data_IF_089570953572
#
_entry.id   IF_089570953572
#
_cell.length_a   1.000
_cell.length_b   1.000
_cell.length_c   1.000
_cell.angle_alpha   90.00
_cell.angle_beta   90.00
_cell.angle_gamma   90.00
#
_symmetry.space_group_name_H-M   'P 1'
#
loop_
_entity.id
_entity.type
_entity.pdbx_description
1 polymer ?
#
# COMPACT_ATOMS: atom_id res chain seq x y z
N UNK A 1 -0.40 -38.25 22.30
CA UNK A 1 -1.36 -37.27 23.34
C UNK A 1 0.07 -36.27 24.08
N UNK A 2 -0.50 -35.55 24.14
CA UNK A 2 0.78 -34.26 24.88
C UNK A 2 0.44 -34.51 26.24
N UNK A 3 1.13 -35.39 27.18
CA UNK A 3 0.30 -35.91 28.63
C UNK A 3 1.28 -34.43 29.52
N UNK A 4 2.60 -33.93 29.27
CA UNK A 4 2.94 -32.85 29.73
C UNK A 4 1.81 -31.33 29.67
N UNK A 5 0.89 -31.35 28.55
CA UNK A 5 0.67 -29.90 28.72
C UNK A 5 -0.70 -30.36 29.18
N UNK A 6 -1.70 -31.19 29.28
CA UNK A 6 -2.72 -31.52 29.96
C UNK A 6 -2.02 -31.66 31.71
N UNK A 7 -1.24 -32.08 31.60
CA UNK A 7 -0.67 -31.85 34.00
C UNK A 7 -0.50 -30.22 33.93
N UNK A 8 0.04 -29.29 33.15
CA UNK A 8 0.63 -27.61 33.30
C UNK A 8 -0.45 -27.00 32.93
N UNK A 9 -1.42 -27.05 32.11
CA UNK A 9 -2.20 -26.35 31.37
C UNK A 9 -3.81 -26.79 31.89
N UNK A 10 -4.80 -26.37 32.70
CA UNK A 10 -5.52 -26.50 32.77
C UNK A 10 -6.86 -25.45 31.87
N UNK A 11 -7.10 -26.08 30.84
CA UNK A 11 -8.38 -24.90 30.49
C UNK A 11 -9.69 -25.03 31.15
N UNK A 12 -9.76 -23.28 31.44
CA UNK A 12 -11.07 -23.28 32.50
C UNK A 12 -12.70 -22.91 30.98
N UNK A 13 -11.96 -22.42 30.33
CA UNK A 13 -13.36 -22.68 28.83
C UNK A 13 -12.93 -22.85 27.49
N UNK A 14 -13.82 -23.02 27.04
CA UNK A 14 -13.57 -23.26 25.45
C UNK A 14 -12.85 -21.84 24.77
N UNK A 15 -11.59 -22.42 23.70
CA UNK A 15 -11.24 -21.00 23.26
C UNK A 15 -12.59 -20.52 22.33
N UNK A 16 -13.18 -19.31 22.37
CA UNK A 16 -14.30 -18.66 22.06
C UNK A 16 -12.86 -18.35 20.37
N UNK A 17 -13.90 -18.47 19.48
CA UNK A 17 -13.00 -17.67 17.84
C UNK A 17 -13.38 -16.31 18.56
N UNK A 18 -11.86 -15.87 18.37
CA UNK A 18 -11.91 -14.15 18.53
C UNK A 18 -11.42 -13.42 17.28
N UNK A 19 -11.75 -12.56 16.96
CA UNK A 19 -11.77 -11.77 15.61
C UNK A 19 -10.40 -11.04 15.63
N UNK A 20 -9.73 -11.83 15.52
CA UNK A 20 -8.07 -11.84 15.01
C UNK A 20 -8.03 -10.61 13.93
N UNK A 21 -6.92 -9.59 13.88
CA UNK A 21 -6.60 -8.67 13.15
C UNK A 21 -5.81 -9.64 12.18
N UNK A 22 -6.17 -10.66 11.33
CA UNK A 22 -5.72 -11.41 10.57
C UNK A 22 -4.76 -10.94 9.23
N UNK A 23 -3.94 -10.85 8.73
CA UNK A 23 -3.18 -10.36 7.52
C UNK A 23 -2.76 -11.78 6.62
N UNK A 24 -3.19 -11.62 5.36
CA UNK A 24 -1.95 -12.70 4.13
C UNK A 24 -1.22 -11.42 3.38
N UNK A 25 -0.12 -12.56 3.32
CA UNK A 25 0.63 -11.40 2.29
C UNK A 25 0.94 -12.86 1.35
N UNK A 26 0.42 -12.65 0.07
CA UNK A 26 0.89 -13.66 -1.69
C UNK A 26 2.09 -12.80 -2.11
N UNK A 27 2.98 -13.92 -1.91
CA UNK A 27 4.15 -13.55 -2.78
C UNK A 27 5.32 -13.82 -1.69
N UNK A 28 6.31 -14.57 -1.52
CA UNK A 28 7.05 -15.02 -0.95
C UNK A 28 8.80 -14.29 -0.89
N UNK A 29 8.75 -13.37 -2.13
CA UNK A 29 9.65 -12.78 -2.64
C UNK A 29 10.16 -11.78 -1.72
N UNK A 30 11.66 -10.96 -2.32
CA UNK A 30 12.48 -10.11 -1.68
C UNK A 30 11.47 -9.08 -0.85
N UNK A 31 10.48 -8.31 -1.37
CA UNK A 31 9.38 -7.58 -0.69
C UNK A 31 8.21 -8.10 -0.16
N UNK A 32 7.46 -9.41 -0.14
CA UNK A 32 6.69 -9.91 0.67
C UNK A 32 7.37 -10.54 1.94
N UNK A 33 8.59 -11.06 1.95
CA UNK A 33 9.21 -11.23 2.80
C UNK A 33 9.62 -9.95 4.57
N UNK A 34 10.31 -8.72 3.36
CA UNK A 34 10.52 -7.85 3.88
C UNK A 34 9.06 -7.24 4.69
N UNK A 35 7.91 -7.35 3.78
CA UNK A 35 6.68 -6.73 4.97
C UNK A 35 6.23 -7.65 5.72
N UNK A 36 6.63 -8.64 5.67
CA UNK A 36 6.23 -9.50 6.45
C UNK A 36 6.77 -9.03 8.00
N UNK A 37 7.96 -8.80 7.64
CA UNK A 37 8.81 -8.37 9.05
C UNK A 37 8.44 -7.26 9.45
N UNK A 38 8.32 -5.68 8.44
CA UNK A 38 7.83 -4.51 8.58
C UNK A 38 6.16 -4.93 9.79
N UNK A 39 5.31 -5.57 9.35
CA UNK A 39 4.53 -6.24 10.62
C UNK A 39 4.68 -6.75 11.54
N UNK A 40 5.53 -7.76 11.62
CA UNK A 40 5.77 -8.29 12.82
C UNK A 40 6.65 -7.73 14.22
N UNK A 41 7.42 -6.99 13.05
CA UNK A 41 8.11 -6.00 14.13
C UNK A 41 7.15 -4.53 14.88
N UNK A 42 6.08 -4.67 13.57
CA UNK A 42 5.07 -3.41 14.64
C UNK A 42 4.03 -3.71 15.66
N UNK A 43 4.02 -5.30 15.42
CA UNK A 43 2.65 -5.90 16.11
C UNK A 43 1.09 -5.16 15.63
N UNK A 44 1.17 -5.20 14.11
CA UNK A 44 -0.09 -5.00 13.47
C UNK A 44 -0.99 -6.26 13.53
N UNK A 45 -0.56 -7.39 13.35
CA UNK A 45 -1.80 -8.40 13.70
C UNK A 45 -1.48 -9.65 14.89
N UNK A 46 -2.44 -10.49 14.49
CA UNK A 46 -2.34 -11.20 15.99
C UNK A 46 -2.16 -13.14 14.66
N UNK A 47 -2.50 -13.07 13.34
CA UNK A 47 -2.07 -13.85 12.49
C UNK A 47 -1.97 -13.27 11.62
N UNK A 48 -0.29 -14.27 10.63
CA UNK A 48 0.27 -13.87 9.53
C UNK A 48 0.25 -15.06 8.36
N UNK A 49 -0.63 -14.70 7.45
CA UNK A 49 -0.35 -15.75 6.71
C UNK A 49 0.79 -15.87 5.12
N UNK A 50 1.06 -16.42 4.83
CA UNK A 50 2.13 -16.44 3.67
C UNK A 50 1.62 -17.50 2.31
N UNK A 51 1.56 -16.92 0.81
CA UNK A 51 1.45 -17.58 0.14
C UNK A 51 1.66 -17.42 -0.86
N UNK A 52 2.58 -18.69 -1.25
CA UNK A 52 3.44 -19.05 -2.58
C UNK A 52 3.24 -19.96 -3.60
N UNK A 53 3.40 -20.42 -4.75
CA UNK A 53 3.73 -21.38 -5.34
C UNK A 53 4.95 -22.25 -5.21
N UNK A 54 6.48 -21.88 -5.00
CA UNK A 54 7.33 -22.15 -4.36
C UNK A 54 6.90 -22.83 -3.23
N UNK A 55 6.69 -23.65 -2.94
CA UNK A 55 6.51 -24.43 -1.44
C UNK A 55 7.70 -24.60 -0.80
N UNK A 56 9.18 -24.98 -1.63
CA UNK A 56 10.02 -25.17 -0.63
C UNK A 56 10.64 -23.97 0.03
N UNK A 57 10.75 -22.75 -0.66
CA UNK A 57 10.68 -21.39 -0.41
C UNK A 57 9.81 -20.94 0.83
N UNK A 58 8.76 -21.09 0.39
CA UNK A 58 7.24 -20.63 1.19
C UNK A 58 7.84 -20.94 2.67
N UNK A 59 8.15 -22.42 2.58
CA UNK A 59 8.28 -23.07 3.88
C UNK A 59 9.55 -22.75 5.07
N UNK A 60 10.76 -22.33 3.98
CA UNK A 60 11.83 -22.09 4.67
C UNK A 60 11.58 -20.69 5.55
N UNK A 61 11.19 -19.55 4.20
CA UNK A 61 11.01 -18.10 5.16
C UNK A 61 10.30 -18.22 6.47
N UNK A 62 8.77 -19.10 6.22
CA UNK A 62 7.59 -19.67 7.60
C UNK A 62 8.74 -19.50 8.81
N UNK A 63 9.54 -20.84 8.78
CA UNK A 63 9.85 -21.51 9.75
C UNK A 63 11.37 -20.23 10.27
N UNK A 64 11.86 -19.81 9.65
CA UNK A 64 12.61 -18.07 10.01
C UNK A 64 11.86 -17.13 11.01
N UNK A 65 10.61 -17.02 10.45
CA UNK A 65 10.00 -16.17 11.07
C UNK A 65 9.42 -16.65 12.03
N UNK A 66 8.98 -18.43 12.35
CA UNK A 66 8.94 -18.36 13.24
C UNK A 66 9.92 -18.85 14.15
N UNK A 67 11.01 -19.30 14.24
CA UNK A 67 12.45 -18.98 15.32
C UNK A 67 12.22 -17.68 15.69
N UNK A 68 11.71 -16.51 15.13
CA UNK A 68 12.28 -15.64 15.60
C UNK A 68 10.86 -15.24 16.46
N UNK A 69 9.84 -16.35 16.58
CA UNK A 69 8.67 -15.14 17.30
C UNK A 69 8.79 -15.30 18.87
N UNK A 70 10.31 -15.72 20.19
CA UNK A 70 10.25 -15.18 21.01
C UNK A 70 10.79 -13.32 21.37
N UNK A 71 10.94 -13.42 19.97
CA UNK A 71 11.50 -11.48 20.10
C UNK A 71 9.74 -11.07 19.46
N UNK A 72 9.31 -10.99 18.93
CA UNK A 72 7.83 -10.81 18.50
C UNK A 72 6.64 -10.84 19.27
N UNK A 73 5.59 -9.83 19.15
CA UNK A 73 4.34 -10.13 19.69
C UNK A 73 2.84 -10.78 18.74
N UNK A 74 3.69 -11.35 17.92
CA UNK A 74 2.73 -11.73 17.15
C UNK A 74 2.46 -13.82 17.63
N UNK A 75 1.33 -14.40 17.97
CA UNK A 75 1.06 -15.28 18.34
C UNK A 75 1.68 -16.60 17.10
N UNK A 76 0.84 -16.13 15.98
CA UNK A 76 0.84 -17.21 14.91
C UNK A 76 1.19 -16.78 13.78
N UNK A 77 2.04 -17.51 12.68
CA UNK A 77 2.94 -17.69 11.35
C UNK A 77 2.10 -18.91 10.87
N UNK A 78 1.36 -18.89 9.68
CA UNK A 78 1.14 -20.31 9.12
C UNK A 78 1.60 -19.77 7.34
N UNK A 79 1.62 -20.65 6.72
CA UNK A 79 1.75 -20.91 5.48
C UNK A 79 1.43 -21.95 4.46
N UNK A 80 0.44 -21.52 3.29
CA UNK A 80 0.66 -22.70 2.54
C UNK A 80 0.47 -21.99 1.06
N UNK A 81 0.65 -23.20 -0.15
CA UNK A 81 0.11 -22.71 -1.42
C UNK A 81 -1.09 -23.01 -1.74
N UNK A 82 -2.18 -23.28 -0.75
CA UNK A 82 -3.80 -23.00 -0.82
C UNK A 82 -4.23 -21.92 -0.41
N UNK A 83 -5.23 -21.33 -1.20
CA UNK A 83 -6.08 -19.98 -0.56
C UNK A 83 -6.59 -20.32 0.73
N UNK A 84 -7.15 -21.26 0.68
CA UNK A 84 -7.74 -21.56 2.14
C UNK A 84 -7.20 -21.37 3.35
N UNK A 85 -5.62 -21.26 3.50
CA UNK A 85 -5.28 -20.47 4.84
C UNK A 85 -5.56 -18.64 4.95
N UNK A 86 -5.64 -18.56 4.04
CA UNK A 86 -6.14 -17.04 3.92
C UNK A 86 -7.16 -16.60 4.07
N UNK A 87 -8.48 -18.07 4.73
CA UNK A 87 -9.35 -17.23 5.18
C UNK A 87 -9.80 -16.10 6.58
N UNK A 88 -11.01 -15.58 6.36
CA UNK A 88 -11.30 -14.59 6.78
C UNK A 88 -9.99 -13.24 7.58
N UNK A 89 -9.47 -12.71 6.43
CA UNK A 89 -8.01 -12.03 6.70
C UNK A 89 -9.08 -10.72 6.99
N UNK A 90 -8.40 -10.03 7.19
CA UNK A 90 -9.27 -8.33 6.82
C UNK A 90 -8.37 -7.21 6.13
N UNK A 91 -6.96 -7.86 5.99
CA UNK A 91 -6.01 -7.18 5.29
C UNK A 91 -5.31 -8.67 3.90
N UNK A 92 -5.65 -8.58 2.94
CA UNK A 92 -4.31 -9.06 1.94
C UNK A 92 -3.95 -8.40 1.39
N UNK A 93 -2.15 -8.70 1.64
CA UNK A 93 -1.61 -7.95 0.67
C UNK A 93 -0.81 -8.63 -0.60
N UNK A 94 -0.90 -7.97 -1.49
CA UNK A 94 0.18 -8.76 -2.52
C UNK A 94 1.17 -8.11 -3.31
N UNK A 95 2.26 -8.68 -2.98
CA UNK A 95 3.21 -9.06 -3.53
C UNK A 95 3.83 -10.00 -4.97
N UNK A 96 3.23 -10.62 -4.93
CA UNK A 96 3.41 -11.84 -6.06
C UNK A 96 3.32 -11.20 -7.08
N UNK A 97 4.10 -11.54 -8.13
CA UNK A 97 3.89 -11.51 -9.99
C UNK A 97 5.61 -11.40 -10.43
N UNK A 98 5.26 -11.70 -11.79
CA UNK A 98 6.46 -11.56 -12.84
C UNK A 98 7.17 -10.74 -12.72
N UNK A 99 8.52 -10.66 -12.29
CA UNK A 99 9.59 -9.72 -13.13
C UNK A 99 9.96 -9.65 -14.16
N UNK A 100 9.67 -8.03 -14.84
CA UNK A 100 10.25 -7.85 -16.00
C UNK A 100 11.72 -8.59 -16.57
N UNK A 101 11.63 -9.62 -17.77
CA UNK A 101 12.72 -10.21 -18.49
C UNK A 101 13.63 -8.60 -19.21
N UNK A 102 15.25 -9.18 -19.18
CA UNK A 102 15.76 -8.16 -20.49
C UNK A 102 15.36 -8.44 -21.33
N UNK A 103 14.57 -7.29 -22.11
CA UNK A 103 14.36 -7.14 -23.62
C UNK A 103 12.74 -7.60 -23.55
N UNK A 104 12.04 -7.73 -22.38
CA UNK A 104 10.89 -7.79 -22.51
C UNK A 104 9.68 -6.15 -21.94
N UNK A 105 8.58 -6.04 -22.90
CA UNK A 105 8.20 -5.04 -23.52
C UNK A 105 7.15 -4.46 -21.93
N UNK A 106 7.55 -3.10 -21.66
CA UNK A 106 6.20 -2.87 -20.20
C UNK A 106 5.01 -3.83 -20.43
N UNK A 107 3.97 -3.91 -21.72
CA UNK A 107 2.62 -4.55 -21.86
C UNK A 107 2.68 -5.95 -21.85
N UNK A 108 4.07 -6.56 -22.39
CA UNK A 108 3.91 -7.79 -22.16
C UNK A 108 4.11 -8.64 -20.19
N UNK A 109 4.94 -7.50 -19.34
CA UNK A 109 5.00 -7.80 -18.04
C UNK A 109 3.54 -7.54 -17.18
N UNK A 110 2.79 -6.26 -17.82
CA UNK A 110 1.26 -6.27 -17.40
C UNK A 110 0.69 -7.40 -17.71
N UNK A 111 0.56 -7.94 -19.49
CA UNK A 111 -0.47 -8.99 -19.18
C UNK A 111 0.21 -10.39 -18.59
N UNK A 112 1.39 -11.26 -18.34
CA UNK A 112 1.74 -11.70 -17.18
C UNK A 112 1.01 -11.81 -16.24
N UNK A 113 1.20 -10.25 -15.64
CA UNK A 113 1.16 -9.64 -14.31
C UNK A 113 -0.60 -10.00 -14.30
N UNK A 114 -1.34 -9.28 -15.42
CA UNK A 114 -2.67 -9.82 -15.46
C UNK A 114 -3.15 -11.04 -15.37
N UNK A 115 -2.70 -11.94 -15.87
CA UNK A 115 -2.95 -13.35 -15.96
C UNK A 115 -2.53 -14.18 -14.32
N UNK A 116 -1.52 -13.87 -14.14
CA UNK A 116 -1.22 -14.30 -12.95
C UNK A 116 -2.83 -13.82 -11.46
N UNK A 117 -3.36 -12.42 -12.03
CA UNK A 117 -4.33 -11.92 -11.23
C UNK A 117 -5.55 -12.49 -11.50
N UNK A 118 -5.65 -12.88 -12.64
CA UNK A 118 -6.92 -13.81 -12.79
C UNK A 118 -7.05 -15.03 -12.06
N UNK A 119 -5.75 -15.81 -12.16
CA UNK A 119 -6.23 -16.89 -11.47
C UNK A 119 -6.25 -16.30 -9.65
N UNK A 120 -5.12 -15.60 -8.89
CA UNK A 120 -5.05 -14.84 -7.82
C UNK A 120 -6.26 -14.26 -7.64
N UNK A 121 -6.58 -13.62 -7.68
CA UNK A 121 -7.75 -12.36 -6.91
C UNK A 121 -9.04 -13.33 -6.75
N UNK A 122 -9.42 -14.28 -7.64
CA UNK A 122 -10.85 -14.82 -7.01
C UNK A 122 -10.83 -15.86 -5.87
N UNK A 123 -9.94 -16.62 -6.06
CA UNK A 123 -9.08 -17.28 -5.04
C UNK A 123 -8.98 -16.99 -3.00
N UNK A 124 -8.17 -15.52 -3.12
CA UNK A 124 -8.61 -14.65 -1.96
C UNK A 124 -9.78 -14.29 -2.17
N UNK A 125 -11.01 -13.59 -2.91
CA UNK A 125 -12.29 -13.54 -2.89
C UNK A 125 -12.90 -14.18 -2.48
N UNK A 126 -12.80 -15.49 -2.98
CA UNK A 126 -13.72 -16.22 -2.30
C UNK A 126 -13.34 -16.56 -0.49
N UNK A 127 -12.16 -16.83 -0.37
CA UNK A 127 -11.92 -17.23 1.22
C UNK A 127 -12.16 -15.99 2.28
N UNK A 128 -11.95 -14.61 1.89
CA UNK A 128 -11.70 -13.37 2.10
C UNK A 128 -12.99 -12.32 1.92
N UNK A 129 -13.91 -12.70 1.87
CA UNK A 129 -14.89 -12.23 0.87
C UNK A 129 -14.77 -10.67 1.47
N UNK A 130 -14.74 -10.29 2.86
CA UNK A 130 -14.56 -9.21 3.66
C UNK A 130 -13.56 -8.05 3.68
N UNK A 131 -12.34 -8.80 3.05
CA UNK A 131 -10.90 -7.84 3.02
C UNK A 131 -10.94 -7.31 2.32
N UNK A 132 -9.77 -5.87 2.59
CA UNK A 132 -8.76 -5.19 2.15
C UNK A 132 -7.94 -6.15 0.99
N UNK A 133 -7.71 -5.42 0.21
CA UNK A 133 -7.13 -5.73 -0.91
C UNK A 133 -5.91 -4.56 -1.01
N UNK A 134 -4.52 -4.73 -0.58
CA UNK A 134 -3.37 -4.04 -0.72
C UNK A 134 -2.60 -4.77 -2.14
N UNK A 135 -2.61 -4.19 -3.23
CA UNK A 135 -1.68 -4.26 -4.36
C UNK A 135 -0.09 -3.61 -4.10
N UNK A 136 0.66 -4.21 -4.44
CA UNK A 136 2.30 -3.69 -4.23
C UNK A 136 2.63 -4.11 -5.85
N UNK A 137 1.89 -5.20 -6.11
CA UNK A 137 3.06 -5.52 -7.13
C UNK A 137 2.81 -4.75 -8.26
N UNK A 138 3.70 -4.48 -9.30
CA UNK A 138 4.18 -3.53 -10.24
C UNK A 138 3.70 -4.07 -11.72
N UNK A 139 3.18 -3.46 -12.95
CA UNK A 139 2.67 -1.91 -12.08
C UNK A 139 1.56 -1.55 -11.40
N UNK A 140 1.82 -0.79 -10.13
CA UNK A 140 0.99 -0.96 -9.27
C UNK A 140 -0.64 -0.33 -9.61
N UNK A 141 -0.56 0.56 -10.54
CA UNK A 141 -1.67 1.42 -10.68
C UNK A 141 -2.73 0.53 -11.50
N UNK A 142 -2.44 0.04 -12.59
CA UNK A 142 -2.91 -0.85 -13.08
C UNK A 142 -3.22 -2.23 -12.87
N UNK A 143 -2.67 -3.10 -12.12
CA UNK A 143 -2.76 -3.97 -11.35
C UNK A 143 -3.67 -4.20 -10.21
N UNK A 144 -4.03 -2.55 -9.50
CA UNK A 144 -4.96 -2.08 -8.35
C UNK A 144 -6.15 -2.24 -9.33
N UNK A 145 -6.59 -1.60 -10.55
CA UNK A 145 -7.57 -2.04 -11.31
C UNK A 145 -8.24 -3.23 -12.02
N UNK A 146 -7.29 -3.88 -12.25
CA UNK A 146 -7.16 -5.20 -12.30
C UNK A 146 -7.78 -6.11 -11.35
N UNK A 147 -7.17 -5.89 -10.14
CA UNK A 147 -7.94 -6.57 -8.81
C UNK A 147 -9.17 -6.45 -8.67
N UNK A 148 -9.43 -4.85 -8.88
CA UNK A 148 -10.71 -4.26 -8.46
C UNK A 148 -11.86 -4.69 -9.44
N UNK A 149 -11.45 -4.89 -10.85
CA UNK A 149 -12.11 -5.54 -11.79
C UNK A 149 -12.70 -7.07 -11.25
N UNK A 150 -11.60 -7.86 -10.85
CA UNK A 150 -11.86 -9.43 -10.96
C UNK A 150 -12.17 -9.92 -9.28
N UNK A 151 -11.90 -8.84 -8.32
CA UNK A 151 -12.54 -9.19 -6.79
C UNK A 151 -14.18 -9.10 -7.42
N UNK A 152 -14.35 -7.98 -8.10
CA UNK A 152 -15.69 -7.48 -7.95
C UNK A 152 -16.39 -6.26 -6.27
N UNK A 153 -15.08 -6.11 -5.56
CA UNK A 153 -15.18 -5.56 -4.20
C UNK A 153 -15.93 -4.30 -4.72
N UNK A 154 -16.30 -3.69 -3.89
CA UNK A 154 -15.80 -1.55 -4.01
C UNK A 154 -15.10 -1.48 -3.76
N UNK A 155 -14.57 -0.19 -4.25
CA UNK A 155 -13.24 0.26 -4.58
C UNK A 155 -12.94 0.97 -3.53
N UNK A 156 -13.35 0.88 -2.53
CA UNK A 156 -12.84 1.65 -0.98
C UNK A 156 -11.97 0.61 -0.74
N UNK A 157 -12.13 -0.82 -1.24
CA UNK A 157 -11.92 -1.92 -0.54
C UNK A 157 -10.49 -2.70 -1.58
N UNK A 158 -10.50 -1.90 -2.60
CA UNK A 158 -9.14 -2.50 -3.20
C UNK A 158 -7.94 -1.19 -3.65
N UNK A 159 -6.75 -0.83 -2.66
CA UNK A 159 -5.70 -0.31 -2.41
C UNK A 159 -4.50 -0.55 -3.43
N UNK A 160 -3.95 0.13 -4.11
CA UNK A 160 -2.61 0.33 -4.40
C UNK A 160 -1.83 0.61 -3.76
N UNK A 161 -0.43 0.57 -3.32
CA UNK A 161 0.94 1.42 -2.71
C UNK A 161 1.27 2.57 -3.34
N UNK A 162 0.78 2.58 -4.75
CA UNK A 162 0.84 3.94 -5.19
C UNK A 162 2.19 4.75 -5.07
N UNK A 163 1.97 6.19 -4.94
CA UNK A 163 3.21 7.03 -4.37
C UNK A 163 3.23 7.29 -2.99
N UNK A 164 2.93 6.15 -1.95
CA UNK A 164 3.25 6.49 -0.56
C UNK A 164 4.83 6.54 -0.34
N UNK A 165 5.59 5.57 -1.15
CA UNK A 165 6.99 5.39 -0.90
C UNK A 165 7.80 6.47 -1.77
N UNK A 166 6.97 7.13 -2.88
CA UNK A 166 7.65 8.28 -3.82
C UNK A 166 7.70 9.21 -3.06
N UNK A 167 6.55 9.94 -2.25
CA UNK A 167 6.33 10.53 -1.45
C UNK A 167 7.24 10.74 0.09
N UNK A 168 7.65 9.37 0.41
CA UNK A 168 8.48 9.17 1.68
C UNK A 168 10.15 9.68 1.45
N UNK A 169 10.55 8.83 -0.47
CA UNK A 169 11.88 9.14 -1.22
C UNK A 169 11.79 10.77 -1.22
N UNK A 170 11.02 11.73 -1.75
CA UNK A 170 10.77 12.77 -1.98
C UNK A 170 11.12 13.87 -0.56
N UNK A 171 9.95 13.36 0.24
CA UNK A 171 10.39 13.80 2.00
C UNK A 171 11.59 13.71 2.37
N UNK A 172 12.17 12.87 2.25
CA UNK A 172 13.63 12.23 2.42
C UNK A 172 14.75 13.30 1.54
N UNK A 173 14.86 13.27 0.48
CA UNK A 173 15.70 14.37 -0.33
C UNK A 173 15.40 15.73 0.08
N UNK A 174 14.18 16.21 0.05
CA UNK A 174 13.92 17.58 0.91
C UNK A 174 14.89 17.66 2.09
N UNK A 175 14.77 16.98 2.82
CA UNK A 175 15.17 16.94 4.34
C UNK A 175 16.31 16.77 4.32
N UNK A 176 17.39 16.14 3.18
CA UNK A 176 18.54 16.07 3.60
C UNK A 176 19.24 17.33 2.43
N UNK A 177 18.78 17.97 1.47
CA UNK A 177 19.29 19.09 1.27
C UNK A 177 18.98 20.54 2.14
N UNK A 178 17.90 19.78 3.48
CA UNK A 178 17.47 21.15 4.20
C UNK A 178 18.49 20.94 5.51
N UNK A 179 18.93 19.94 5.63
CA UNK A 179 19.56 18.96 6.78
C UNK A 179 18.34 18.78 7.98
N UNK A 180 17.10 18.70 7.67
CA UNK A 180 15.69 18.43 8.90
C UNK A 180 15.38 16.59 8.34
N UNK A 181 14.99 16.57 9.47
CA UNK A 181 14.49 15.10 9.61
C UNK A 181 13.00 15.06 8.52
N UNK A 182 13.20 13.65 7.63
CA UNK A 182 12.25 13.25 6.82
C UNK A 182 10.30 13.81 7.21
N UNK A 183 10.43 13.77 8.33
CA UNK A 183 9.44 13.68 9.11
C UNK A 183 8.45 14.73 8.88
N UNK A 184 9.34 16.07 9.54
CA UNK A 184 8.82 17.51 9.46
C UNK A 184 9.41 17.65 7.98
N UNK A 185 9.55 17.04 6.90
CA UNK A 185 8.96 18.30 5.55
C UNK A 185 7.70 16.92 4.93
N UNK A 186 6.93 18.37 4.23
CA UNK A 186 5.71 17.94 3.92
C UNK A 186 5.50 17.98 2.45
N UNK A 187 5.69 17.01 1.64
CA UNK A 187 5.91 17.06 -0.07
C UNK A 187 5.15 15.89 -0.63
N UNK A 188 4.43 16.11 -1.30
CA UNK A 188 3.96 15.16 -2.46
C UNK A 188 4.21 14.42 -3.46
N UNK A 189 4.36 13.46 -3.93
CA UNK A 189 3.61 13.23 -4.88
C UNK A 189 3.05 12.01 -5.62
N UNK A 190 2.58 12.50 -6.55
CA UNK A 190 1.11 11.85 -6.84
C UNK A 190 1.04 11.35 -8.44
N UNK A 191 0.28 10.90 -9.27
CA UNK A 191 0.07 10.26 -10.88
C UNK A 191 0.36 8.86 -10.48
N UNK A 192 1.01 8.24 -11.12
CA UNK A 192 1.95 6.58 -11.77
C UNK A 192 2.89 6.53 -10.25
N UNK A 193 3.20 5.69 -10.14
CA UNK A 193 4.07 5.14 -9.41
C UNK A 193 5.15 4.70 -10.83
N UNK A 194 5.83 5.55 -10.97
CA UNK A 194 6.60 5.76 -11.87
C UNK A 194 6.92 6.69 -12.64
N UNK A 195 7.78 6.87 -13.81
CA UNK A 195 8.34 7.99 -14.43
C UNK A 195 7.45 8.91 -15.02
N UNK A 196 6.18 8.94 -14.98
CA UNK A 196 5.32 9.75 -15.01
C UNK A 196 4.39 10.21 -13.49
N UNK A 197 5.08 10.09 -12.52
CA UNK A 197 4.54 10.93 -11.08
C UNK A 197 4.89 12.44 -11.45
N UNK A 198 3.85 12.72 -10.46
CA UNK A 198 3.90 14.19 -10.18
C UNK A 198 4.80 14.98 -9.02
N UNK A 199 5.28 15.77 -8.75
CA UNK A 199 5.54 16.44 -7.57
C UNK A 199 4.80 17.98 -7.48
N UNK A 200 3.85 18.17 -6.38
CA UNK A 200 3.04 18.77 -5.60
C UNK A 200 4.27 20.35 -5.11
N UNK A 201 4.74 20.49 -5.86
CA UNK A 201 5.58 21.79 -5.50
C UNK A 201 4.94 23.15 -5.11
N UNK A 202 3.79 23.44 -4.95
CA UNK A 202 3.17 24.15 -4.51
C UNK A 202 1.78 23.90 -2.69
N UNK A 203 2.24 22.43 -2.39
CA UNK A 203 1.80 22.14 -1.16
C UNK A 203 3.36 21.32 -0.51
N UNK A 204 4.49 21.78 -0.85
CA UNK A 204 5.50 21.32 -0.20
C UNK A 204 5.92 22.31 0.86
N UNK A 205 5.97 22.24 2.37
CA UNK A 205 6.12 22.89 3.29
C UNK A 205 7.27 22.01 4.30
N UNK A 206 7.94 23.30 4.96
CA UNK A 206 8.52 22.82 6.42
C UNK A 206 7.58 23.73 7.41
N UNK A 207 6.99 22.58 8.63
CA UNK A 207 6.21 23.76 9.95
C UNK A 207 5.14 24.60 9.27
N UNK A 208 4.68 24.02 8.01
CA UNK A 208 3.40 25.07 7.54
C UNK A 208 3.88 26.32 6.42
N UNK A 209 5.58 26.38 6.48
CA UNK A 209 5.94 27.53 5.69
C UNK A 209 6.44 27.20 4.26
N UNK A 210 5.40 27.47 3.37
CA UNK A 210 5.25 27.23 1.66
C UNK A 210 6.79 27.29 1.25
N UNK A 211 7.60 26.21 0.88
CA UNK A 211 8.78 26.53 0.15
C UNK A 211 8.76 27.30 -1.60
N UNK A 212 7.49 27.51 -1.94
CA UNK A 212 6.79 28.50 -3.42
C UNK A 212 7.01 29.75 -2.62
N UNK A 213 6.79 29.99 -1.63
CA UNK A 213 6.83 31.38 -1.01
C UNK A 213 8.07 32.23 -0.92
N UNK A 214 9.01 31.19 -0.63
CA UNK A 214 10.61 31.60 -0.61
C UNK A 214 10.94 31.66 -1.67
N UNK A 215 10.72 30.73 -2.65
CA UNK A 215 11.73 30.43 -4.21
C UNK A 215 10.06 30.17 -4.89
N UNK A 216 9.84 31.49 -5.49
CA UNK A 216 8.51 31.38 -6.64
C UNK A 216 8.41 30.54 -7.23
N UNK A 217 9.83 30.34 -8.33
CA UNK A 217 10.07 29.34 -9.19
C UNK A 217 10.91 27.59 -8.94
N UNK A 218 10.41 27.10 -7.86
CA UNK A 218 10.55 26.45 -6.92
C UNK A 218 10.31 25.32 -8.06
N UNK A 219 11.15 24.17 -8.93
CA UNK A 219 10.42 22.94 -9.37
C UNK A 219 10.98 23.46 -10.90
N UNK A 220 10.61 24.87 -11.09
CA UNK A 220 10.91 24.81 -12.63
C UNK A 220 11.88 24.92 -13.59
N UNK A 221 12.31 25.01 -14.28
CA UNK A 221 13.48 25.14 -15.27
C UNK A 221 14.11 26.34 -15.14
N UNK A 222 13.58 27.70 -14.28
CA UNK A 222 14.26 29.26 -13.78
C UNK A 222 14.84 28.87 -12.71
N UNK A 223 14.69 27.85 -11.91
CA UNK A 223 14.75 27.49 -10.23
C UNK A 223 16.05 27.76 -10.23
N UNK A 224 16.95 28.34 -9.52
CA UNK A 224 18.19 28.61 -9.62
C UNK A 224 18.79 27.35 -8.74
N UNK A 225 18.20 26.81 -7.90
CA UNK A 225 18.52 25.92 -6.88
C UNK A 225 18.09 24.58 -7.46
N UNK A 226 17.50 24.53 -8.98
CA UNK A 226 17.04 23.38 -9.32
C UNK A 226 16.87 22.33 -8.68
N UNK A 227 15.14 22.33 -7.59
CA UNK A 227 14.79 21.52 -7.10
C UNK A 227 14.13 20.47 -7.75
N UNK A 228 14.05 20.88 -8.91
CA UNK A 228 13.28 19.61 -9.74
C UNK A 228 14.07 18.13 -9.49
N UNK A 229 15.63 18.74 -9.72
CA UNK A 229 16.21 17.30 -9.81
C UNK A 229 15.80 16.71 -8.43
N UNK A 230 15.23 17.18 -7.42
CA UNK A 230 14.95 15.99 -6.77
C UNK A 230 13.50 15.07 -6.82
N UNK A 231 12.83 15.90 -7.57
CA UNK A 231 12.11 14.77 -8.14
C UNK A 231 12.58 13.59 -9.30
N UNK A 232 13.51 14.74 -9.95
CA UNK A 232 14.21 13.30 -10.99
C UNK A 232 14.96 12.13 -10.31
N UNK A 233 15.75 12.27 -9.23
CA UNK A 233 16.30 11.54 -8.29
C UNK A 233 15.29 10.34 -7.00
N UNK A 234 13.99 11.15 -7.21
CA UNK A 234 13.07 10.06 -6.85
C UNK A 234 12.68 8.74 -8.03
N UNK A 235 12.54 9.14 -9.07
CA UNK A 235 12.63 8.26 -10.14
C UNK A 235 13.56 7.27 -10.21
N UNK A 236 14.89 7.93 -10.58
CA UNK A 236 15.92 7.39 -10.21
C UNK A 236 16.27 6.70 -9.52
N UNK A 237 16.04 6.62 -8.60
CA UNK A 237 16.98 5.97 -6.97
C UNK A 237 16.21 4.80 -6.81
N UNK A 238 15.01 4.35 -7.57
CA UNK A 238 14.40 2.93 -8.16
C UNK A 238 15.40 2.03 -8.98
N UNK A 239 15.51 2.69 -9.95
CA UNK A 239 16.44 2.03 -11.26
C UNK A 239 18.02 1.83 -10.50
N UNK A 240 17.98 2.60 -9.81
CA UNK A 240 19.56 2.62 -9.41
C UNK A 240 19.71 1.54 -8.39
N UNK A 241 18.77 2.10 -7.31
CA UNK A 241 18.93 0.46 -6.30
C UNK A 241 18.59 -0.99 -7.02
N UNK A 242 17.66 -1.41 -8.63
CA UNK A 242 17.98 -2.45 -8.91
C UNK A 242 18.93 -3.14 -10.05
N UNK A 243 19.40 -1.71 -10.28
CA UNK A 243 21.29 -2.00 -11.10
C UNK A 243 22.15 -2.36 -9.82
N UNK A 244 21.45 -1.59 -8.44
CA UNK A 244 22.82 -1.88 -7.41
C UNK A 244 22.99 -3.13 -6.90
N UNK A 245 21.53 -3.38 -6.11
CA UNK A 245 21.60 -4.60 -5.44
C UNK A 245 20.51 -5.82 -6.27
N UNK A 246 19.89 -6.01 -7.44
CA UNK A 246 18.89 -6.43 -8.22
C UNK A 246 17.92 -6.26 -7.73
N UNK A 247 17.00 -5.49 -6.50
CA UNK A 247 15.98 -5.07 -6.29
C UNK A 247 15.73 -4.14 -5.36
N UNK A 248 14.59 -3.66 -4.95
CA UNK A 248 13.85 -3.27 -4.09
C UNK A 248 13.43 -3.84 -2.92
N UNK A 249 13.57 -3.52 -1.76
CA UNK A 249 12.69 -4.32 -0.44
C UNK A 249 12.03 -3.79 0.81
N UNK A 250 13.25 -2.97 1.33
CA UNK A 250 13.40 -2.14 2.49
C UNK A 250 12.17 -1.02 2.39
N UNK A 251 12.56 -0.31 1.71
CA UNK A 251 11.39 1.06 1.17
C UNK A 251 10.32 0.89 1.37
N UNK A 252 10.33 0.21 0.37
CA UNK A 252 8.39 -0.52 -0.43
C UNK A 252 7.70 -1.06 0.98
N UNK A 253 8.67 -2.04 1.77
CA UNK A 253 8.08 -2.76 2.98
C UNK A 253 7.63 -1.74 4.27
N UNK A 254 8.32 -0.78 4.55
CA UNK A 254 8.01 0.01 5.55
C UNK A 254 6.86 0.96 5.33
N UNK A 255 6.74 1.70 3.59
CA UNK A 255 5.35 2.24 3.20
C UNK A 255 4.47 1.01 3.43
N UNK A 256 4.20 -0.45 2.92
CA UNK A 256 3.13 -1.57 2.83
C UNK A 256 2.73 -0.82 4.43
N UNK A 257 3.77 -1.14 5.58
CA UNK A 257 3.57 -1.15 7.11
C UNK A 257 2.87 -0.58 7.91
N UNK A 258 3.60 0.95 6.85
CA UNK A 258 2.68 2.08 7.26
C UNK A 258 1.09 2.19 6.71
N UNK A 259 1.18 1.61 5.41
CA UNK A 259 -0.46 1.76 5.02
C UNK A 259 -1.22 0.59 5.90
N UNK A 260 -0.71 -0.29 5.97
CA UNK A 260 -1.24 -1.49 6.86
C UNK A 260 -1.77 -0.94 8.46
N UNK A 261 -0.67 -0.26 9.43
CA UNK A 261 -1.21 0.67 10.21
C UNK A 261 -2.25 1.23 10.23
N UNK A 262 -2.26 2.03 9.35
CA UNK A 262 -3.59 3.23 8.88
C UNK A 262 -4.62 2.37 9.17
N UNK A 263 -4.90 1.52 8.01
CA UNK A 263 -5.48 0.50 7.81
C UNK A 263 -6.28 -0.25 8.64
N UNK A 264 -5.82 -0.91 9.69
CA UNK A 264 -5.66 -2.30 10.72
C UNK A 264 -6.54 -1.35 11.92
N UNK A 265 -5.82 -0.54 12.76
CA UNK A 265 -5.75 0.71 13.93
C UNK A 265 -6.96 1.93 13.00
N UNK A 266 -7.64 1.87 12.08
CA UNK A 266 -8.45 2.68 11.63
C UNK A 266 -7.99 4.38 11.67
N UNK A 267 -6.64 4.76 11.91
CA UNK A 267 -6.06 5.77 11.87
C UNK A 267 -6.63 7.11 11.09
N UNK A 268 -7.11 6.76 10.04
CA UNK A 268 -7.82 7.87 8.87
C UNK A 268 -6.81 8.57 8.42
N UNK A 269 -5.24 8.65 8.50
CA UNK A 269 -4.14 9.16 8.21
C UNK A 269 -4.35 8.83 6.47
N UNK A 270 -3.95 10.06 6.24
CA UNK A 270 -3.83 10.23 4.75
C UNK A 270 -2.54 10.24 4.03
N UNK A 271 -2.64 8.91 3.11
CA UNK A 271 -1.91 8.78 1.56
C UNK A 271 -1.81 8.97 0.36
N UNK A 272 -0.72 8.83 -0.46
CA UNK A 272 -0.57 9.02 -1.81
C UNK A 272 -1.00 7.74 -2.18
N UNK A 273 -2.30 7.06 -2.68
CA UNK A 273 -2.17 5.58 -2.63
C UNK A 273 -2.88 5.28 -4.24
N UNK A 274 -3.02 4.40 -5.32
CA UNK A 274 -3.48 4.61 -6.24
C UNK A 274 -4.86 3.81 -5.56
N UNK A 275 -5.98 4.57 -6.66
CA UNK A 275 -7.20 3.89 -6.28
C UNK A 275 -8.36 4.43 -7.51
N UNK A 276 -9.36 4.42 -7.76
CA UNK A 276 -9.99 4.69 -8.56
C UNK A 276 -11.34 5.90 -8.63
N UNK A 277 -11.32 6.92 -9.13
CA UNK A 277 -11.83 8.26 -8.97
C UNK A 277 -11.99 8.76 -10.51
N UNK A 278 -12.99 9.81 -10.34
CA UNK A 278 -13.22 10.13 -11.88
C UNK A 278 -13.23 11.86 -11.48
N UNK A 279 -12.48 12.14 -10.60
CA UNK A 279 -12.17 13.58 -11.01
C UNK A 279 -10.57 13.80 -10.03
N UNK A 280 -9.60 14.71 -10.59
CA UNK A 280 -8.33 14.41 -10.68
C UNK A 280 -8.57 15.91 -9.64
N UNK A 281 -9.49 16.33 -9.45
CA UNK A 281 -9.53 17.43 -8.45
C UNK A 281 -9.38 16.82 -6.64
N UNK A 282 -9.77 16.06 -6.72
CA UNK A 282 -10.26 15.17 -5.10
C UNK A 282 -8.86 13.65 -5.13
N UNK A 283 -7.70 14.25 -4.34
CA UNK A 283 -6.03 13.21 -4.76
C UNK A 283 -6.12 12.75 -3.21
N UNK A 284 -6.41 13.28 -2.00
CA UNK A 284 -6.01 12.13 -0.61
C UNK A 284 -7.08 11.38 -0.54
N UNK A 285 -6.00 9.67 0.07
CA UNK A 285 -7.34 8.99 0.88
C UNK A 285 -7.26 9.08 2.18
N UNK A 286 -8.05 8.90 2.72
CA UNK A 286 -8.19 8.39 4.39
C UNK A 286 -8.44 6.46 4.33
N UNK A 287 -7.38 6.19 4.59
CA UNK A 287 -8.05 4.83 5.25
C UNK A 287 -9.07 4.05 6.12
N UNK A 288 -9.86 3.09 6.07
CA UNK A 288 -10.53 3.12 6.63
C UNK A 288 -11.03 1.09 7.15
N UNK A 289 -10.97 0.60 8.34
CA UNK A 289 -11.65 -0.63 8.37
C UNK A 289 -12.72 -0.63 8.70
N UNK A 290 -14.07 -1.24 8.60
CA UNK A 290 -15.36 -1.07 9.04
C UNK A 290 -15.39 -1.84 10.40
N UNK A 291 -15.32 -1.47 11.73
CA UNK A 291 -15.42 -2.32 12.68
C UNK A 291 -16.71 -2.61 12.81
N UNK A 292 -17.07 -4.28 12.98
CA UNK A 292 -18.39 -4.78 12.74
C UNK A 292 -18.52 -4.42 14.25
N UNK A 293 -19.02 -3.09 14.72
CA UNK A 293 -20.06 -3.58 15.80
C UNK A 293 -21.50 -3.77 15.75
N UNK A 294 -22.06 -4.50 16.71
CA UNK A 294 -23.60 -4.59 16.85
C UNK A 294 -24.45 -2.98 16.42
N UNK A 295 -24.89 -3.26 15.71
CA UNK A 295 -25.67 -1.98 14.97
C UNK A 295 -26.63 -1.19 16.52
N UNK A 296 -26.44 -0.67 17.34
CA UNK A 296 -27.55 0.27 17.50
C UNK A 296 -27.68 1.75 16.80
N UNK A 297 -28.97 2.03 16.14
CA UNK A 297 -28.94 2.87 15.43
C UNK A 297 -29.10 4.43 16.39
N UNK A 298 -28.40 5.37 16.05
CA UNK A 298 -28.87 6.87 16.52
C UNK A 298 -29.10 7.63 15.53
N UNK A 299 -30.20 7.75 14.36
CA UNK A 299 -30.30 8.78 13.33
C UNK A 299 -30.41 10.77 14.23
N UNK A 300 -29.40 11.26 13.67
CA UNK A 300 -30.20 12.67 13.48
C UNK A 300 -29.18 13.71 12.85
N UNK A 301 -29.70 14.01 11.37
CA UNK A 301 -28.73 15.77 11.16
C UNK A 301 -27.81 15.53 10.58
N UNK A 302 -28.03 16.38 8.94
CA UNK A 302 -28.45 17.48 8.64
C UNK A 302 -26.84 17.57 7.41
N UNK A 303 -27.75 17.88 5.91
CA UNK A 303 -26.55 18.61 4.78
C UNK A 303 -26.57 20.20 4.85
N UNK A 304 -25.28 20.10 4.54
CA UNK A 304 -25.05 21.78 4.18
C UNK A 304 -23.66 21.81 2.64
N UNK A 305 -24.03 22.46 1.68
CA UNK A 305 -23.10 22.86 0.50
C UNK A 305 -22.43 23.85 0.38
N UNK A 306 -21.58 23.72 -0.14
CA UNK A 306 -20.77 25.30 -1.06
C UNK A 306 -20.17 25.13 -2.04
N UNK A 307 -20.69 26.03 -2.55
CA UNK A 307 -20.73 26.49 -4.50
C UNK A 307 -18.65 27.18 -4.72
N UNK A 308 -18.58 26.70 -6.13
CA UNK A 308 -17.49 26.80 -6.50
C UNK A 308 -16.90 28.49 -6.77
N UNK A 309 -15.28 28.34 -6.64
CA UNK A 309 -14.51 29.25 -7.30
C UNK A 309 -13.18 28.68 -7.92
N UNK A 310 -12.56 29.17 -9.21
CA UNK A 310 -11.25 29.29 -9.97
C UNK A 310 -11.08 27.85 -11.35
N UNK A 311 -11.26 28.49 -11.95
CA UNK A 311 -10.69 28.10 -13.58
C UNK A 311 -9.76 27.94 -13.61
N UNK A 312 -8.37 27.42 -14.13
CA UNK A 312 -7.20 28.20 -15.28
C UNK A 312 -6.77 26.96 -15.87
N UNK A 313 -7.07 26.42 -16.82
CA UNK A 313 -5.68 25.96 -17.86
C UNK A 313 -5.17 24.76 -17.65
N UNK A 314 -5.81 23.99 -18.11
CA UNK A 314 -5.10 22.65 -18.97
C UNK A 314 -5.87 21.88 -20.05
N UNK A 315 -5.29 22.59 -21.30
CA UNK A 315 -5.99 21.71 -22.48
C UNK A 315 -4.89 21.66 -23.22
N UNK A 316 -4.23 20.65 -24.13
CA UNK A 316 -4.42 20.14 -25.31
C UNK A 316 -3.14 19.04 -24.87
N UNK A 317 -3.48 17.88 -26.12
CA UNK A 317 -3.33 16.78 -26.70
C UNK A 317 -2.70 15.39 -26.20
N UNK A 318 -3.49 14.33 -27.23
CA UNK A 318 -4.45 13.10 -27.17
C UNK A 318 -4.24 11.72 -26.73
N UNK A 319 -5.18 11.54 -26.20
CA UNK A 319 -5.30 10.31 -26.41
C UNK A 319 -4.89 8.99 -26.21
N UNK A 320 -4.37 8.17 -25.34
CA UNK A 320 -4.91 7.23 -24.54
C UNK A 320 -4.58 6.56 -23.37
N UNK A 321 -3.79 7.53 -22.66
CA UNK A 321 -2.50 6.94 -21.48
C UNK A 321 -3.34 7.51 -19.80
N UNK A 322 -4.28 8.50 -20.03
CA UNK A 322 -4.77 8.77 -18.74
C UNK A 322 -5.91 8.70 -18.10
N UNK A 323 -6.11 7.26 -18.47
CA UNK A 323 -7.55 6.60 -17.44
C UNK A 323 -7.30 6.27 -16.66
N UNK A 324 -6.03 5.65 -15.73
CA UNK A 324 -5.77 5.35 -14.76
C UNK A 324 -4.70 6.07 -14.08
N UNK A 325 -5.22 7.00 -13.09
CA UNK A 325 -4.50 7.85 -12.34
C UNK A 325 -5.01 7.65 -10.75
N UNK A 326 -4.17 8.06 -9.88
CA UNK A 326 -4.66 8.53 -8.54
C UNK A 326 -5.57 9.03 -7.92
N UNK A 327 -6.94 9.06 -7.14
CA UNK A 327 -7.97 9.17 -7.31
C UNK A 327 -8.76 8.88 -5.94
N UNK A 328 -9.23 10.03 -5.37
CA UNK A 328 -9.64 9.88 -3.98
C UNK A 328 -11.45 10.43 -3.76
N UNK A 329 -11.73 9.24 -2.75
CA UNK A 329 -13.50 9.36 -2.67
C UNK A 329 -13.40 10.27 -1.05
N UNK A 330 -13.61 11.38 -0.86
CA UNK A 330 -14.58 12.01 -0.37
C UNK A 330 -15.51 10.72 0.30
N UNK A 331 -16.11 10.03 0.99
CA UNK A 331 -17.12 9.31 0.75
C UNK A 331 -17.84 9.94 1.99
N UNK A 332 -18.85 10.67 2.40
CA UNK A 332 -19.76 11.04 3.31
C UNK A 332 -20.41 9.38 3.19
N UNK A 333 -20.22 8.72 4.33
CA UNK A 333 -20.84 7.37 4.54
C UNK A 333 -21.61 7.67 5.79
N UNK A 334 -23.24 8.17 5.93
CA UNK A 334 -24.03 8.27 6.39
C UNK A 334 -24.03 6.35 7.61
#
# INVERSE_FOLDING_TARGET
MATVKSELIKNFAEEEAIHHNKISIVGTGSVGVACAISILLKGLSDELVLVDVDEGKLKGETMDLQHGSPFMKMPNIVSSKDYLVTANSNLVIITAGARQKKGETRLDLVQRNVSIFKLMIPNITQYSPHCKLLIVTNPVDILTYVAWKLSAFPKNRVIGSGCNLDSARFRYFIGQRLGIHSESCHGLILGEHGDSSVPVWSGVNIAGVPLKDLNPDIGTDKDPEQWENVHKKVISSGYEMVKMKGYTSWGISLSVADLTESILKNLRRVHPVSTLSKDWKKMLLTLKMRQLFPKEVCERCGEETPKPAHKQVCTSKPTWAMCLGCHILKVQFL
#
